data_IF_026543130271
#
_entry.id   IF_026543130271
#
_cell.length_a   1.000
_cell.length_b   1.000
_cell.length_c   1.000
_cell.angle_alpha   90.00
_cell.angle_beta   90.00
_cell.angle_gamma   90.00
#
_symmetry.space_group_name_H-M   'P 1'
#
loop_
_entity.id
_entity.type
_entity.pdbx_description
1 polymer ?
#
# COMPACT_ATOMS: atom_id res chain seq x y z
N UNK A 1 -4.37 22.32 4.62
CA UNK A 1 -3.60 21.70 3.59
C UNK A 1 -2.33 20.93 3.86
N UNK A 2 -1.43 21.13 4.85
CA UNK A 2 -0.13 20.69 4.79
C UNK A 2 -0.91 19.67 5.60
N UNK A 3 -1.51 19.55 6.95
CA UNK A 3 -1.87 18.43 7.83
C UNK A 3 -2.78 17.26 6.88
N UNK A 4 -3.98 17.77 5.55
CA UNK A 4 -4.06 16.52 4.98
C UNK A 4 -3.03 16.10 4.15
N UNK A 5 -2.67 16.71 3.83
CA UNK A 5 -1.23 16.10 2.78
C UNK A 5 -0.12 15.04 3.51
N UNK A 6 -0.21 15.49 5.06
CA UNK A 6 0.93 14.96 5.29
C UNK A 6 0.00 13.21 6.00
N UNK A 7 -1.05 13.48 6.12
CA UNK A 7 -1.89 12.22 6.19
C UNK A 7 -2.44 11.16 5.32
N UNK A 8 -2.82 11.81 4.16
CA UNK A 8 -3.01 11.32 3.19
C UNK A 8 -1.17 10.61 2.39
N UNK A 9 -0.68 10.88 2.15
CA UNK A 9 1.24 10.49 2.16
C UNK A 9 1.23 9.46 3.17
N UNK A 10 1.07 10.02 4.34
CA UNK A 10 1.34 8.66 5.50
C UNK A 10 0.63 7.26 5.45
N UNK A 11 -1.13 7.70 5.02
CA UNK A 11 -1.91 6.46 4.61
C UNK A 11 -1.51 5.89 3.59
N UNK A 12 -1.03 6.15 2.74
CA UNK A 12 -1.18 5.64 1.31
C UNK A 12 0.29 4.38 1.41
N UNK A 13 1.21 5.49 1.61
CA UNK A 13 2.42 4.77 2.00
C UNK A 13 2.22 3.43 2.98
N UNK A 14 1.47 3.55 3.95
CA UNK A 14 1.13 2.61 5.04
C UNK A 14 0.48 1.71 4.66
N UNK A 15 -0.53 1.63 3.56
CA UNK A 15 -1.41 0.68 2.95
C UNK A 15 -0.74 -0.52 2.07
N UNK A 16 0.43 0.29 1.41
CA UNK A 16 1.47 -0.31 0.12
C UNK A 16 2.79 -0.24 1.02
N UNK A 17 3.10 -0.69 1.92
CA UNK A 17 4.50 -0.50 3.05
C UNK A 17 5.77 -1.31 1.98
N UNK A 18 5.52 -2.25 1.22
CA UNK A 18 6.55 -2.69 0.10
C UNK A 18 6.54 -1.98 -1.09
N UNK A 19 5.64 -1.33 -1.33
CA UNK A 19 5.74 -0.36 -2.67
C UNK A 19 6.92 0.58 -2.31
N UNK A 20 6.38 1.49 -1.05
CA UNK A 20 7.61 2.09 -0.46
C UNK A 20 8.88 1.94 0.12
N UNK A 21 8.85 0.79 0.59
CA UNK A 21 9.92 -0.02 0.34
C UNK A 21 11.15 -0.23 -0.82
N UNK A 22 10.34 -0.84 -1.82
CA UNK A 22 11.07 -0.42 -3.38
C UNK A 22 11.39 0.39 -3.86
N UNK A 23 10.76 2.11 -3.93
CA UNK A 23 11.00 3.27 -3.90
C UNK A 23 12.30 3.88 -2.99
N UNK A 24 12.58 3.16 -1.42
CA UNK A 24 13.41 3.09 -1.07
C UNK A 24 14.60 2.77 -1.59
N UNK A 25 14.43 1.16 -1.99
CA UNK A 25 15.32 0.31 -2.78
C UNK A 25 15.92 1.46 -4.40
N UNK A 26 15.33 1.93 -4.65
CA UNK A 26 15.26 2.64 -6.52
C UNK A 26 16.30 4.14 -5.83
N UNK A 27 16.29 4.26 -4.92
CA UNK A 27 16.72 5.69 -4.19
C UNK A 27 18.30 5.08 -4.01
N UNK A 28 18.29 4.13 -2.98
CA UNK A 28 19.65 3.88 -2.51
C UNK A 28 20.23 3.17 -3.81
N UNK A 29 19.73 2.42 -4.99
CA UNK A 29 20.25 1.93 -6.11
C UNK A 29 21.17 3.49 -7.05
N UNK A 30 20.14 4.40 -7.17
CA UNK A 30 20.45 5.14 -7.58
C UNK A 30 22.06 6.52 -6.98
N UNK A 31 22.13 6.16 -5.32
CA UNK A 31 23.30 6.64 -4.93
C UNK A 31 24.08 5.32 -4.93
N UNK A 32 23.80 4.13 -5.60
CA UNK A 32 25.54 3.00 -5.67
C UNK A 32 25.50 2.47 -4.21
N UNK A 33 24.21 2.20 -2.92
CA UNK A 33 24.41 1.77 -1.89
C UNK A 33 23.30 0.84 -1.78
N UNK A 34 22.43 0.56 -2.89
CA UNK A 34 21.42 -0.01 -2.11
C UNK A 34 22.07 -1.98 -1.45
N UNK A 35 23.19 -2.52 -1.90
CA UNK A 35 24.07 -3.53 -1.85
C UNK A 35 24.50 -3.63 -0.18
N UNK A 36 24.71 -2.43 0.50
CA UNK A 36 24.99 -2.11 1.64
C UNK A 36 23.78 -2.17 2.84
N UNK A 37 22.67 -1.99 2.49
CA UNK A 37 21.59 -1.77 3.24
C UNK A 37 21.01 -3.03 2.82
N UNK A 38 20.31 -3.72 4.05
CA UNK A 38 19.51 -4.86 4.18
C UNK A 38 18.15 -4.74 3.59
N UNK A 39 17.55 -5.77 3.50
CA UNK A 39 15.86 -5.29 3.10
C UNK A 39 14.87 -5.22 4.13
N UNK A 40 15.54 -5.87 5.52
CA UNK A 40 14.42 -5.96 6.36
C UNK A 40 14.57 -4.41 7.34
N UNK A 41 15.58 -3.66 6.59
CA UNK A 41 16.08 -2.19 7.02
C UNK A 41 15.38 -1.15 6.04
N UNK A 42 15.09 -1.75 5.33
CA UNK A 42 14.17 -0.44 4.16
C UNK A 42 12.89 -0.75 4.30
N UNK A 43 12.65 -1.65 4.96
CA UNK A 43 11.09 -2.36 4.70
C UNK A 43 10.61 -1.48 6.51
N UNK A 44 11.66 -1.89 7.12
CA UNK A 44 11.27 -0.61 8.57
C UNK A 44 11.35 0.58 8.87
N UNK A 45 12.61 1.25 7.37
CA UNK A 45 12.02 2.38 7.16
C UNK A 45 10.86 3.07 6.39
N UNK A 46 10.35 2.40 5.51
CA UNK A 46 8.92 2.36 4.90
C UNK A 46 7.94 2.69 5.94
N UNK A 47 7.43 1.09 7.06
CA UNK A 47 7.23 1.69 8.06
C UNK A 47 6.77 2.67 8.81
N UNK A 48 8.54 2.91 9.26
CA UNK A 48 8.20 4.49 10.25
C UNK A 48 7.83 5.65 9.33
N UNK A 49 8.53 5.93 7.86
CA UNK A 49 8.49 6.64 7.48
C UNK A 49 6.60 6.84 7.25
N UNK A 50 5.82 5.70 6.78
CA UNK A 50 4.31 5.80 6.62
C UNK A 50 3.69 6.76 8.31
N UNK A 51 4.33 5.67 9.28
CA UNK A 51 3.48 5.95 10.84
C UNK A 51 3.75 7.56 10.80
N UNK A 52 4.75 7.70 10.52
CA UNK A 52 5.87 9.30 11.20
C UNK A 52 4.95 10.45 10.33
N UNK A 53 4.63 10.50 9.02
CA UNK A 53 3.82 11.26 7.73
C UNK A 53 2.69 11.41 8.23
N UNK A 54 2.12 10.12 8.95
CA UNK A 54 0.51 9.65 9.30
C UNK A 54 0.40 11.05 10.27
N UNK A 55 0.89 10.19 11.42
CA UNK A 55 1.01 10.76 13.08
C UNK A 55 1.19 12.15 12.42
N UNK A 56 2.17 13.25 12.51
CA UNK A 56 2.98 14.23 12.24
C UNK A 56 1.48 15.56 11.72
N UNK A 57 0.82 14.41 10.63
CA UNK A 57 -0.77 14.95 9.78
C UNK A 57 -1.55 15.22 10.89
N UNK A 58 -1.60 13.72 11.91
CA UNK A 58 -2.76 14.00 13.08
C UNK A 58 -2.77 15.03 13.75
N UNK A 59 -1.14 15.27 14.12
CA UNK A 59 -1.17 16.01 15.14
C UNK A 59 -0.97 17.62 14.96
N UNK A 60 -0.93 17.82 13.62
CA UNK A 60 -0.89 19.30 13.19
C UNK A 60 -2.29 19.51 13.50
N UNK A 61 -3.59 18.47 12.21
CA UNK A 61 -4.76 18.61 12.36
C UNK A 61 -5.43 19.05 13.35
N UNK A 62 -5.08 18.13 15.07
CA UNK A 62 -5.48 18.42 16.10
C UNK A 62 -4.52 19.63 16.66
N UNK A 63 -3.67 20.34 16.23
CA UNK A 63 -2.62 21.26 17.14
C UNK A 63 -1.57 20.67 18.80
N UNK A 64 -1.53 19.19 18.35
CA UNK A 64 -1.14 18.68 19.57
C UNK A 64 0.48 18.95 19.51
N UNK A 65 1.10 19.32 20.37
CA UNK A 65 2.38 19.26 20.50
C UNK A 65 3.08 20.20 19.57
N UNK A 66 2.08 21.16 19.00
CA UNK A 66 2.68 22.38 18.14
C UNK A 66 3.88 22.82 17.99
N UNK A 67 4.40 23.17 18.84
CA UNK A 67 6.07 23.78 18.85
C UNK A 67 7.23 22.73 18.27
N UNK A 68 6.57 21.17 18.39
CA UNK A 68 7.40 20.66 18.49
C UNK A 68 7.09 19.65 17.02
N UNK A 69 5.82 19.51 17.12
CA UNK A 69 5.11 19.09 15.23
C UNK A 69 5.61 19.74 14.47
N UNK A 70 5.52 21.66 14.44
CA UNK A 70 6.01 22.12 13.65
C UNK A 70 7.42 22.67 13.27
N UNK A 71 8.24 22.42 14.11
CA UNK A 71 9.58 21.78 13.89
C UNK A 71 10.01 20.92 13.06
N UNK A 72 9.45 19.19 13.64
CA UNK A 72 9.51 18.18 12.46
C UNK A 72 9.06 18.07 10.96
N UNK A 73 7.94 19.20 11.15
CA UNK A 73 7.18 18.92 9.62
C UNK A 73 8.28 19.74 8.98
N UNK A 74 8.72 21.27 9.13
CA UNK A 74 9.96 21.79 8.73
C UNK A 74 10.88 20.99 8.41
N UNK A 75 11.67 20.37 9.12
CA UNK A 75 12.46 19.09 8.95
C UNK A 75 12.26 18.40 7.76
N UNK A 76 11.36 17.61 7.77
CA UNK A 76 10.84 17.24 7.12
C UNK A 76 11.09 17.46 5.50
N UNK A 77 10.22 18.67 5.76
CA UNK A 77 9.80 19.63 3.98
C UNK A 77 11.41 19.76 3.72
N UNK A 78 12.10 20.51 4.39
CA UNK A 78 13.69 20.78 4.49
C UNK A 78 14.39 19.67 3.62
N UNK A 79 14.46 18.45 3.91
CA UNK A 79 14.74 17.18 3.50
C UNK A 79 14.23 17.08 2.01
N UNK A 80 13.06 17.00 1.88
CA UNK A 80 12.20 16.53 0.89
C UNK A 80 12.00 17.76 -0.57
N UNK A 81 12.00 18.85 0.10
CA UNK A 81 11.88 19.42 -0.95
C UNK A 81 13.58 19.78 -1.67
N UNK A 82 14.67 19.83 -1.45
CA UNK A 82 16.05 19.21 -2.05
C UNK A 82 16.38 18.25 -2.73
N UNK A 83 15.28 17.15 -1.95
CA UNK A 83 15.18 15.97 -2.39
C UNK A 83 14.89 15.78 -4.15
N UNK A 84 13.83 15.89 -3.99
CA UNK A 84 12.69 16.47 -4.86
C UNK A 84 13.21 16.98 -6.20
N UNK A 85 14.52 18.12 -5.87
CA UNK A 85 14.57 18.96 -6.55
C UNK A 85 15.55 18.43 -7.41
N UNK A 86 16.34 17.14 -6.90
CA UNK A 86 17.63 16.67 -7.66
C UNK A 86 17.08 15.56 -8.26
N UNK A 87 15.70 14.97 -7.81
CA UNK A 87 14.81 14.27 -8.92
C UNK A 87 14.36 15.07 -10.30
N UNK A 88 14.05 16.17 -9.90
CA UNK A 88 13.84 16.81 -11.13
C UNK A 88 14.47 17.31 -12.32
N UNK A 89 15.98 17.05 -11.51
CA UNK A 89 17.09 17.75 -12.78
C UNK A 89 17.38 16.12 -13.32
N UNK A 90 18.09 15.14 -12.52
CA UNK A 90 18.65 14.13 -12.45
C UNK A 90 17.74 13.20 -13.40
N UNK A 91 16.62 13.30 -13.30
CA UNK A 91 15.74 12.03 -13.66
C UNK A 91 16.13 10.74 -12.96
N UNK A 92 16.88 10.34 -12.00
CA UNK A 92 17.30 9.03 -12.32
C UNK A 92 16.11 8.25 -11.38
N UNK A 93 14.82 7.93 -11.68
CA UNK A 93 14.02 7.58 -10.92
C UNK A 93 12.68 7.86 -11.45
N UNK A 94 11.52 7.59 -11.88
CA UNK A 94 10.14 8.11 -12.73
C UNK A 94 9.40 8.79 -12.14
N UNK A 95 9.16 8.37 -10.80
CA UNK A 95 8.64 9.20 -10.04
C UNK A 95 9.17 9.09 -8.16
N UNK A 96 8.79 10.12 -7.89
CA UNK A 96 9.27 10.26 -6.15
C UNK A 96 8.66 9.07 -5.31
N UNK A 97 7.43 8.51 -5.25
CA UNK A 97 6.94 8.00 -4.61
C UNK A 97 6.20 8.31 -3.63
N UNK A 98 6.08 10.12 -3.48
CA UNK A 98 5.81 10.48 -2.54
C UNK A 98 3.91 9.88 -1.83
N UNK A 99 3.09 9.94 -2.98
CA UNK A 99 1.85 9.20 -2.47
C UNK A 99 1.50 8.03 -3.12
N UNK A 100 2.83 7.16 -3.05
CA UNK A 100 2.89 5.33 -3.80
C UNK A 100 2.23 5.82 -5.43
N UNK A 101 1.59 5.05 -5.13
CA UNK A 101 0.76 4.09 -7.07
C UNK A 101 -0.63 4.88 -6.49
N UNK A 102 -1.17 5.39 -5.56
CA UNK A 102 -2.70 6.48 -5.49
C UNK A 102 -2.34 7.38 -6.32
N UNK A 103 -1.48 7.99 -6.41
CA UNK A 103 -1.31 9.17 -7.46
C UNK A 103 -0.01 9.83 -7.75
N UNK A 104 0.37 9.46 -9.06
CA UNK A 104 1.56 9.35 -9.58
C UNK A 104 1.77 10.70 -10.39
N UNK A 105 3.30 11.74 -9.15
CA UNK A 105 3.05 12.62 -9.97
C UNK A 105 4.72 12.61 -10.80
N UNK A 106 4.65 13.47 -11.30
CA UNK A 106 6.25 13.65 -12.46
C UNK A 106 7.01 14.48 -11.38
N UNK A 107 8.13 14.10 -11.65
CA UNK A 107 9.20 14.83 -10.28
C UNK A 107 8.85 17.05 -10.28
N UNK A 108 8.83 17.62 -11.68
CA UNK A 108 8.65 18.56 -11.49
C UNK A 108 7.40 18.72 -11.06
N UNK A 109 5.94 18.32 -11.01
CA UNK A 109 4.87 18.49 -10.29
C UNK A 109 5.26 18.43 -8.75
N UNK A 110 6.29 17.28 -8.43
CA UNK A 110 6.55 17.09 -7.01
C UNK A 110 7.12 17.94 -6.47
N UNK A 111 8.23 18.33 -6.89
CA UNK A 111 9.09 19.40 -6.85
C UNK A 111 8.15 21.00 -6.52
N UNK A 112 7.49 21.20 -7.53
CA UNK A 112 6.25 22.09 -7.15
C UNK A 112 5.12 22.53 -6.11
N UNK A 113 5.26 21.09 -6.11
CA UNK A 113 4.00 20.81 -4.95
C UNK A 113 5.13 20.75 -3.48
N UNK A 114 5.84 19.76 -3.27
CA UNK A 114 6.84 20.03 -1.89
C UNK A 114 7.28 21.74 -1.66
N UNK A 115 7.85 22.52 -2.77
CA UNK A 115 8.01 24.06 -2.50
C UNK A 115 6.63 24.82 -1.61
N UNK A 116 5.50 24.28 -2.24
CA UNK A 116 4.29 25.18 -1.54
C UNK A 116 4.33 24.32 -0.27
N UNK A 117 4.08 22.95 0.18
CA UNK A 117 4.38 22.75 1.26
C UNK A 117 5.05 22.98 2.31
N UNK A 118 6.54 23.17 1.96
CA UNK A 118 8.14 24.22 2.33
C UNK A 118 7.40 25.43 3.15
N UNK A 119 6.58 26.50 2.12
CA UNK A 119 6.40 27.46 2.58
C UNK A 119 5.03 27.37 3.89
N UNK A 120 4.50 26.18 3.43
CA UNK A 120 3.29 26.62 4.68
C UNK A 120 3.57 25.67 5.95
N UNK A 121 5.12 25.37 6.21
CA UNK A 121 6.28 24.32 7.13
C UNK A 121 6.32 25.61 7.76
N UNK A 122 6.71 26.52 7.06
CA UNK A 122 7.56 27.71 7.94
C UNK A 122 6.59 28.96 8.10
N UNK A 123 5.43 28.95 7.34
CA UNK A 123 4.38 29.42 8.20
C UNK A 123 4.09 29.10 9.60
N UNK A 124 3.40 27.61 9.41
CA UNK A 124 3.17 27.05 10.76
C UNK A 124 4.27 26.67 11.83
N UNK A 125 5.69 27.19 11.31
CA UNK A 125 6.84 27.16 12.18
C UNK A 125 6.86 28.46 12.93
N UNK A 126 6.73 29.28 12.03
CA UNK A 126 7.18 30.88 12.74
C UNK A 126 5.57 30.92 13.72
N UNK A 127 4.21 31.04 13.49
CA UNK A 127 2.97 30.71 14.21
C UNK A 127 2.27 29.80 14.88
N UNK A 128 3.01 28.58 15.64
CA UNK A 128 2.64 27.47 15.60
C UNK A 128 1.49 27.55 16.96
N UNK A 129 1.12 28.78 17.56
CA UNK A 129 0.04 28.85 18.61
C UNK A 129 -1.10 29.50 18.35
N UNK A 130 -1.27 30.01 16.80
CA UNK A 130 -1.82 30.69 15.98
C UNK A 130 -3.16 29.99 16.02
N UNK A 131 -2.53 28.45 15.90
CA UNK A 131 -3.29 27.24 15.53
C UNK A 131 -4.49 26.43 16.67
N UNK A 132 -5.63 26.38 16.07
CA UNK A 132 -7.04 25.94 17.09
C UNK A 132 -6.78 25.02 17.49
N UNK A 133 -6.58 24.74 18.79
CA UNK A 133 -6.75 23.51 19.48
C UNK A 133 -8.40 22.60 19.50
N UNK A 134 -8.19 21.59 18.59
CA UNK A 134 -9.54 20.66 18.71
C UNK A 134 -9.79 19.94 19.42
N UNK A 135 -8.48 19.28 20.49
CA UNK A 135 -8.79 19.21 21.82
C UNK A 135 -8.20 19.46 22.71
N UNK A 136 -8.64 18.89 24.39
CA UNK A 136 -8.03 19.53 25.66
C UNK A 136 -6.30 18.44 25.33
N UNK A 137 -5.61 19.36 26.40
CA UNK A 137 -4.60 18.70 26.37
C UNK A 137 -4.50 17.47 27.53
N UNK A 138 -5.26 17.16 27.61
CA UNK A 138 -5.23 15.94 28.64
C UNK A 138 -6.09 14.44 27.62
N UNK A 139 -6.32 15.07 26.64
CA UNK A 139 -7.35 14.20 25.90
C UNK A 139 -6.39 13.83 24.60
N UNK A 140 -5.05 14.96 24.42
CA UNK A 140 -3.97 14.25 23.22
C UNK A 140 -3.43 13.22 22.68
N UNK A 141 -3.48 12.43 24.49
CA UNK A 141 -2.29 11.26 24.42
C UNK A 141 -3.73 10.05 23.61
N UNK A 142 -4.58 9.96 23.80
CA UNK A 142 -5.61 9.54 23.21
C UNK A 142 -6.05 9.14 21.89
N UNK A 143 -5.73 10.35 20.98
CA UNK A 143 -5.39 11.00 19.86
C UNK A 143 -3.89 10.35 19.07
N UNK A 144 -3.17 10.45 19.70
CA UNK A 144 -2.01 10.40 19.36
C UNK A 144 -1.88 8.56 19.31
N UNK A 145 -1.91 8.07 20.49
CA UNK A 145 -1.74 6.51 20.26
C UNK A 145 -3.21 5.49 19.41
N UNK A 146 -4.28 6.17 19.52
CA UNK A 146 -5.18 5.49 18.58
C UNK A 146 -4.67 5.66 17.09
N UNK A 147 -4.29 7.16 16.81
CA UNK A 147 -3.72 7.55 15.71
C UNK A 147 -2.56 6.02 15.17
N UNK A 148 -1.51 5.91 15.84
CA UNK A 148 -0.59 5.15 16.13
C UNK A 148 -0.96 3.76 15.62
N UNK A 149 -1.68 3.23 17.22
CA UNK A 149 -1.93 1.94 16.41
C UNK A 149 -3.03 1.76 15.39
N UNK A 150 -3.92 2.62 14.64
CA UNK A 150 -4.56 2.30 13.92
C UNK A 150 -3.50 1.88 12.38
N UNK A 151 -2.94 3.47 12.38
CA UNK A 151 -1.56 3.25 10.79
C UNK A 151 -0.64 1.66 10.88
N UNK A 152 0.03 1.70 12.17
CA UNK A 152 0.52 0.40 12.31
C UNK A 152 -0.09 -1.20 12.78
N UNK A 153 -1.13 -1.04 13.29
CA UNK A 153 -0.94 -2.84 13.42
C UNK A 153 -2.51 -2.71 12.15
N UNK A 154 -3.58 -1.98 12.14
CA UNK A 154 -4.90 -1.89 11.32
C UNK A 154 -4.42 -1.66 9.36
N UNK A 155 -3.62 -1.03 9.51
CA UNK A 155 -3.11 -0.77 7.94
C UNK A 155 -2.09 -1.11 7.49
N UNK A 156 -0.62 -0.97 8.19
CA UNK A 156 0.63 -1.28 7.28
C UNK A 156 0.24 -3.12 8.10
N UNK A 157 0.82 -3.54 9.28
CA UNK A 157 0.83 -4.89 9.98
C UNK A 157 -0.21 -6.04 8.83
N UNK A 158 -1.66 -5.23 8.56
CA UNK A 158 -2.51 -6.22 7.62
C UNK A 158 -2.16 -6.51 6.46
N UNK A 159 -1.57 -5.16 5.55
CA UNK A 159 -0.81 -4.78 4.66
C UNK A 159 -0.03 -5.70 4.56
N UNK A 160 0.88 -6.07 5.14
CA UNK A 160 2.14 -6.88 5.04
C UNK A 160 2.04 -8.15 5.16
N UNK A 161 1.19 -8.44 5.74
CA UNK A 161 0.74 -10.03 6.76
C UNK A 161 0.02 -10.33 5.08
N UNK A 162 -1.36 -9.79 4.37
CA UNK A 162 -1.81 -10.23 3.41
C UNK A 162 -1.77 -9.52 2.19
N UNK A 163 -2.61 -8.64 1.92
CA UNK A 163 -2.01 -7.77 0.72
C UNK A 163 -2.59 -5.95 0.60
N UNK A 164 -1.94 -5.59 0.33
CA UNK A 164 -2.67 -3.90 0.12
C UNK A 164 -4.05 -4.00 0.57
N UNK A 165 -4.91 -3.25 0.96
CA UNK A 165 -6.35 -3.09 1.05
C UNK A 165 -6.90 -2.62 0.41
N UNK A 166 -5.70 -1.41 -0.11
CA UNK A 166 -6.51 -0.49 -1.72
C UNK A 166 -4.96 -0.87 -2.52
N UNK A 167 -5.56 -1.25 -3.66
CA UNK A 167 -4.82 -1.58 -4.55
C UNK A 167 -5.00 -0.68 -5.82
N UNK A 168 -4.25 0.10 -6.22
CA UNK A 168 -4.37 1.52 -6.85
C UNK A 168 -3.45 1.00 -8.06
N UNK A 169 -2.54 -0.27 -8.09
CA UNK A 169 -2.00 -0.60 -9.25
C UNK A 169 -2.53 -1.05 -10.39
N UNK A 170 -1.75 -1.05 -11.67
CA UNK A 170 -2.62 -1.57 -12.80
C UNK A 170 -3.23 -2.94 -13.07
N UNK A 171 -2.82 -3.77 -12.13
CA UNK A 171 -2.85 -5.08 -11.82
C UNK A 171 -4.01 -5.64 -11.11
N UNK A 172 -4.97 -4.53 -10.24
CA UNK A 172 -5.60 -4.21 -9.24
C UNK A 172 -6.68 -5.36 -9.77
N UNK A 173 -7.22 -6.41 -8.47
CA UNK A 173 -8.84 -7.18 -8.80
C UNK A 173 -9.74 -6.32 -9.24
N UNK A 174 -10.33 -7.12 -11.24
CA UNK A 174 -10.94 -6.52 -11.50
C UNK A 174 -10.82 -5.90 -12.88
N UNK A 175 -9.60 -5.65 -12.68
CA UNK A 175 -8.74 -4.95 -14.17
C UNK A 175 -8.56 -6.20 -15.16
N UNK A 176 -9.16 -5.48 -16.66
CA UNK A 176 -9.07 -6.11 -17.53
C UNK A 176 -7.77 -6.25 -18.67
N UNK A 177 -6.73 -7.29 -18.16
CA UNK A 177 -5.54 -7.59 -18.78
C UNK A 177 -5.27 -7.50 -20.21
N UNK A 178 -6.29 -8.07 -20.38
CA UNK A 178 -7.20 -8.52 -22.25
C UNK A 178 -7.03 -7.16 -22.98
N UNK A 179 -8.18 -6.70 -22.36
CA UNK A 179 -8.41 -5.17 -23.16
C UNK A 179 -7.56 -4.40 -22.95
N UNK A 180 -6.29 -4.21 -22.08
CA UNK A 180 -5.46 -3.14 -21.76
C UNK A 180 -4.52 -3.32 -22.57
N UNK A 181 -3.85 -4.70 -23.09
CA UNK A 181 -3.29 -5.18 -23.75
C UNK A 181 -3.41 -5.43 -25.03
N UNK A 182 -4.34 -5.53 -25.42
CA UNK A 182 -5.36 -5.40 -26.69
C UNK A 182 -5.05 -4.45 -27.65
N UNK A 183 -5.08 -2.99 -26.67
CA UNK A 183 -4.92 -1.15 -27.08
C UNK A 183 -3.64 -1.30 -27.10
N UNK A 184 -2.71 -1.93 -26.25
CA UNK A 184 -1.28 -1.76 -26.19
C UNK A 184 -0.75 -2.23 -27.87
N UNK A 185 -1.19 -2.84 -28.56
CA UNK A 185 -1.11 -4.04 -29.42
C UNK A 185 -0.86 -2.81 -30.82
N UNK A 186 -2.71 -2.28 -30.31
CA UNK A 186 -3.09 -1.52 -31.55
C UNK A 186 -2.50 0.05 -31.39
N UNK A 187 -1.47 0.25 -30.13
CA UNK A 187 -0.50 1.48 -30.17
C UNK A 187 -0.71 2.33 -29.26
N UNK A 188 -2.23 2.09 -28.66
CA UNK A 188 -2.52 2.71 -27.92
C UNK A 188 -1.50 2.87 -26.15
N UNK A 189 -1.73 3.75 -25.39
CA UNK A 189 -1.17 4.20 -23.91
C UNK A 189 -1.87 2.65 -22.96
N UNK A 190 -1.12 2.58 -22.53
CA UNK A 190 -1.48 1.02 -22.13
C UNK A 190 -0.27 0.85 -20.73
N UNK A 191 -0.82 0.72 -19.56
CA UNK A 191 -0.04 0.56 -18.20
C UNK A 191 0.51 -1.18 -18.20
N UNK A 192 0.13 -1.84 -19.52
CA UNK A 192 0.47 -3.41 -19.69
C UNK A 192 1.92 -3.55 -20.38
N UNK A 193 2.08 -2.27 -20.87
CA UNK A 193 3.30 -1.97 -21.73
C UNK A 193 4.04 -2.75 -21.85
N UNK A 194 4.76 -3.46 -20.29
CA UNK A 194 6.11 -4.54 -20.07
C UNK A 194 6.09 -5.82 -20.02
N UNK A 195 4.24 -6.04 -19.56
CA UNK A 195 3.77 -7.37 -19.58
C UNK A 195 4.43 -8.34 -20.82
N UNK A 196 5.19 -9.14 -20.34
CA UNK A 196 5.77 -10.49 -21.24
C UNK A 196 5.95 -11.45 -20.16
N UNK A 197 5.50 -13.02 -20.81
CA UNK A 197 5.58 -14.03 -20.06
C UNK A 197 6.41 -15.14 -21.42
N UNK A 198 7.49 -15.37 -20.52
CA UNK A 198 8.47 -16.20 -21.80
C UNK A 198 8.09 -17.74 -21.04
N UNK A 199 8.14 -18.64 -21.75
CA UNK A 199 7.45 -19.91 -21.09
C UNK A 199 9.10 -20.80 -20.90
N UNK A 200 9.87 -21.02 -19.93
CA UNK A 200 11.09 -21.63 -19.49
C UNK A 200 11.36 -22.74 -19.88
N UNK A 201 10.84 -23.56 -20.60
CA UNK A 201 10.73 -25.13 -21.88
C UNK A 201 11.60 -24.85 -22.61
N UNK A 202 10.73 -23.81 -23.74
CA UNK A 202 11.16 -23.44 -24.88
C UNK A 202 11.12 -22.12 -25.61
N UNK A 203 11.26 -21.52 -24.56
CA UNK A 203 11.30 -19.32 -24.68
C UNK A 203 10.74 -18.71 -25.69
N UNK A 204 9.73 -19.06 -25.46
CA UNK A 204 8.22 -18.97 -26.23
C UNK A 204 7.47 -17.96 -25.32
N UNK A 205 7.09 -16.62 -26.52
CA UNK A 205 6.59 -15.59 -25.68
C UNK A 205 4.94 -16.13 -25.74
N UNK A 206 4.50 -16.80 -24.14
CA UNK A 206 3.09 -17.13 -24.08
C UNK A 206 2.30 -16.06 -23.81
N UNK A 207 2.44 -14.42 -23.31
CA UNK A 207 1.89 -13.90 -23.20
C UNK A 207 0.42 -13.56 -24.07
N UNK A 208 -0.09 -13.84 -25.41
CA UNK A 208 -1.03 -13.57 -25.96
C UNK A 208 -2.08 -15.11 -25.34
N UNK A 209 -1.36 -16.09 -25.32
CA UNK A 209 -2.10 -17.46 -25.11
C UNK A 209 -2.88 -17.40 -23.87
N UNK A 210 -1.59 -17.19 -23.04
CA UNK A 210 -2.75 -17.17 -21.52
C UNK A 210 -3.48 -15.78 -21.24
N UNK A 211 -3.03 -14.47 -22.34
CA UNK A 211 -4.62 -13.66 -22.20
C UNK A 211 -5.65 -13.94 -22.56
N UNK A 212 -5.92 -14.74 -23.92
CA UNK A 212 -6.69 -14.89 -24.30
C UNK A 212 -7.57 -16.59 -24.04
N UNK A 213 -7.05 -17.03 -23.34
CA UNK A 213 -7.59 -17.91 -22.25
C UNK A 213 -8.65 -17.99 -21.63
N UNK A 214 -9.75 -18.41 -22.59
CA UNK A 214 -11.54 -18.68 -21.77
C UNK A 214 -11.10 -19.53 -20.41
N UNK A 215 -11.87 -18.92 -19.38
CA UNK A 215 -11.93 -19.66 -18.37
C UNK A 215 -11.38 -19.17 -17.02
N UNK A 216 -10.95 -19.87 -16.04
CA UNK A 216 -10.02 -19.67 -15.19
C UNK A 216 -8.59 -19.74 -15.17
N UNK A 217 -7.74 -19.15 -14.89
CA UNK A 217 -6.56 -19.46 -14.95
C UNK A 217 -5.70 -18.81 -13.74
N UNK A 218 -4.73 -19.65 -12.90
CA UNK A 218 -4.17 -19.57 -12.16
C UNK A 218 -2.71 -18.87 -12.25
N UNK A 219 -2.21 -17.91 -11.70
CA UNK A 219 -1.02 -17.65 -11.61
C UNK A 219 -0.16 -17.44 -10.38
N UNK A 220 0.97 -18.41 -9.95
CA UNK A 220 1.51 -18.10 -8.95
C UNK A 220 2.66 -16.77 -9.14
N UNK A 221 2.75 -16.16 -8.45
CA UNK A 221 3.63 -14.84 -9.29
C UNK A 221 4.84 -15.09 -7.52
N UNK A 222 5.92 -15.56 -8.28
CA UNK A 222 7.34 -15.59 -7.31
C UNK A 222 8.50 -15.21 -8.16
N UNK A 223 8.45 -13.60 -7.51
CA UNK A 223 9.59 -12.64 -8.21
C UNK A 223 10.98 -13.03 -8.06
N UNK A 224 11.18 -13.94 -6.77
CA UNK A 224 12.68 -14.12 -6.65
C UNK A 224 12.20 -15.86 -5.92
N UNK A 225 12.56 -16.59 -6.17
CA UNK A 225 12.09 -18.30 -5.92
C UNK A 225 13.16 -18.52 -4.75
N UNK A 226 14.51 -17.83 -4.51
CA UNK A 226 15.54 -18.13 -3.59
C UNK A 226 14.75 -16.88 -2.23
N UNK A 227 14.04 -16.28 -2.11
CA UNK A 227 13.69 -15.63 -1.70
C UNK A 227 11.88 -15.99 -1.01
N UNK A 228 11.52 -16.71 -1.33
CA UNK A 228 10.20 -16.88 -1.44
C UNK A 228 10.02 -17.88 -0.13
N UNK A 229 8.73 -17.19 0.35
CA UNK A 229 7.90 -18.07 1.72
C UNK A 229 7.90 -19.61 1.07
N UNK A 230 8.46 -20.32 2.13
CA UNK A 230 8.27 -22.01 1.71
C UNK A 230 7.19 -22.31 2.86
N UNK A 231 6.84 -21.44 3.81
CA UNK A 231 5.74 -21.98 4.95
C UNK A 231 4.74 -22.52 4.53
N UNK A 232 4.01 -22.44 3.06
CA UNK A 232 2.47 -22.52 2.77
C UNK A 232 2.98 -23.46 1.10
N UNK A 233 3.49 -24.28 1.32
CA UNK A 233 3.93 -25.28 0.09
C UNK A 233 2.54 -26.28 -0.21
N UNK A 234 2.34 -26.83 1.10
CA UNK A 234 0.99 -27.48 0.92
C UNK A 234 0.20 -26.74 0.64
N UNK A 235 -0.14 -25.37 0.95
CA UNK A 235 -1.58 -24.97 0.28
C UNK A 235 -1.45 -24.90 -0.86
N UNK A 236 -0.18 -24.14 -1.58
CA UNK A 236 0.33 -23.84 -3.10
C UNK A 236 -0.16 -25.37 -3.65
N UNK A 237 0.41 -26.75 -3.60
CA UNK A 237 0.42 -27.80 -4.22
C UNK A 237 -1.50 -28.02 -4.24
N UNK A 238 -2.25 -27.98 -3.23
CA UNK A 238 -3.37 -27.90 -2.89
C UNK A 238 -4.21 -27.49 -4.08
N UNK A 239 -3.67 -26.15 -3.73
CA UNK A 239 -4.19 -25.01 -5.31
C UNK A 239 -3.94 -25.49 -6.69
N UNK A 240 -2.42 -26.29 -7.27
CA UNK A 240 -2.02 -26.67 -7.93
C UNK A 240 -3.03 -28.26 -8.40
N UNK A 241 -3.08 -29.02 -7.67
CA UNK A 241 -3.88 -30.24 -7.48
C UNK A 241 -5.72 -29.25 -7.70
N UNK A 242 -6.16 -28.90 -7.15
CA UNK A 242 -7.61 -28.36 -7.79
C UNK A 242 -7.32 -27.94 -8.93
N UNK A 243 -6.48 -27.01 -9.46
CA UNK A 243 -6.65 -26.58 -10.78
C UNK A 243 -6.54 -28.01 -11.69
N UNK A 244 -5.31 -28.76 -11.65
CA UNK A 244 -5.30 -30.31 -12.55
C UNK A 244 -6.49 -30.56 -12.30
N UNK A 245 -7.54 -31.38 -11.54
CA UNK A 245 -8.84 -31.73 -11.19
C UNK A 245 -9.73 -31.05 -12.17
N UNK A 246 -9.69 -29.90 -12.11
CA UNK A 246 -10.94 -29.22 -12.75
C UNK A 246 -10.64 -27.97 -14.03
N UNK A 247 -9.33 -28.58 -14.93
CA UNK A 247 -8.37 -28.58 -16.18
C UNK A 247 -8.47 -27.39 -16.31
N UNK A 248 -7.86 -26.51 -14.88
CA UNK A 248 -7.97 -25.24 -15.08
C UNK A 248 -6.07 -24.69 -14.97
N UNK A 249 -5.71 -23.78 -16.12
CA UNK A 249 -4.45 -23.57 -16.24
C UNK A 249 -4.26 -23.02 -15.06
N UNK A 250 -2.63 -23.27 -15.15
CA UNK A 250 -2.06 -22.92 -13.78
C UNK A 250 -0.30 -22.57 -14.27
N UNK A 251 0.66 -21.49 -13.88
CA UNK A 251 1.61 -21.42 -14.84
C UNK A 251 2.17 -20.42 -13.34
N UNK A 252 3.67 -20.70 -13.15
CA UNK A 252 4.40 -19.98 -12.06
C UNK A 252 5.38 -18.79 -13.11
N UNK A 253 5.08 -17.66 -12.50
CA UNK A 253 5.72 -16.56 -12.97
C UNK A 253 6.88 -16.05 -12.18
N UNK A 254 7.99 -15.81 -12.41
CA UNK A 254 9.06 -15.44 -11.66
C UNK A 254 10.63 -14.71 -12.55
N UNK A 255 10.88 -13.95 -11.71
CA UNK A 255 12.52 -13.60 -12.46
C UNK A 255 13.27 -14.07 -12.36
N UNK A 256 13.70 -15.03 -11.56
CA UNK A 256 14.49 -15.74 -11.29
C UNK A 256 15.04 -16.89 -12.27
N UNK A 257 16.63 -17.16 -12.11
CA UNK A 257 17.42 -17.87 -13.28
C UNK A 257 17.06 -19.52 -13.14
N UNK A 258 17.33 -20.50 -14.05
CA UNK A 258 17.17 -21.74 -14.22
C UNK A 258 17.49 -22.64 -12.87
N UNK A 259 18.05 -22.06 -12.36
CA UNK A 259 19.24 -22.87 -11.48
C UNK A 259 17.96 -23.05 -9.92
N UNK A 260 17.47 -21.48 -10.18
CA UNK A 260 16.56 -21.39 -8.70
C UNK A 260 15.40 -22.24 -8.78
N UNK A 261 15.23 -22.30 -9.87
CA UNK A 261 14.41 -23.14 -10.35
C UNK A 261 14.20 -24.58 -10.33
N UNK A 262 15.23 -25.20 -10.64
CA UNK A 262 15.25 -26.01 -10.52
C UNK A 262 15.28 -26.92 -8.62
N UNK A 263 16.03 -25.59 -8.03
CA UNK A 263 16.21 -25.68 -6.80
C UNK A 263 14.98 -25.55 -5.80
N UNK A 264 13.87 -24.40 -6.65
CA UNK A 264 12.64 -24.65 -5.79
C UNK A 264 11.70 -26.37 -6.43
N UNK A 265 11.82 -26.37 -7.67
CA UNK A 265 11.36 -27.85 -8.26
C UNK A 265 11.82 -29.09 -7.38
N UNK A 266 12.63 -28.87 -7.09
CA UNK A 266 13.55 -30.27 -5.95
C UNK A 266 13.17 -29.87 -4.56
N UNK A 267 12.90 -29.14 -3.89
CA UNK A 267 12.60 -28.40 -2.47
C UNK A 267 10.59 -28.89 -2.75
N UNK A 268 10.50 -28.58 -3.51
CA UNK A 268 8.67 -28.38 -3.57
C UNK A 268 7.85 -29.57 -4.26
N UNK A 269 8.52 -29.92 -5.07
CA UNK A 269 7.95 -30.94 -5.85
C UNK A 269 7.40 -30.57 -7.27
N UNK A 270 7.52 -29.49 -7.20
CA UNK A 270 6.24 -28.26 -8.43
C UNK A 270 6.71 -29.19 -10.09
N UNK A 271 5.99 -29.20 -10.38
CA UNK A 271 5.57 -30.05 -11.55
C UNK A 271 4.55 -28.66 -12.56
N UNK A 272 4.26 -27.72 -12.30
CA UNK A 272 3.73 -26.72 -13.03
C UNK A 272 4.54 -25.66 -13.89
N UNK A 273 4.46 -25.39 -15.05
CA UNK A 273 4.68 -24.68 -15.86
C UNK A 273 5.32 -23.50 -14.96
N UNK A 274 6.71 -23.20 -15.25
CA UNK A 274 7.58 -21.74 -15.15
C UNK A 274 7.62 -21.01 -16.11
N UNK A 275 7.34 -19.57 -15.77
CA UNK A 275 7.46 -18.53 -16.92
C UNK A 275 8.58 -17.31 -16.50
N UNK A 276 8.98 -16.86 -17.46
CA UNK A 276 10.51 -15.66 -17.12
C UNK A 276 9.30 -14.20 -17.12
N UNK A 277 9.22 -13.25 -16.10
CA UNK A 277 8.81 -12.03 -16.35
C UNK A 277 9.25 -11.10 -15.76
N UNK A 278 9.62 -10.00 -16.09
CA UNK A 278 10.07 -8.79 -15.21
C UNK A 278 10.05 -8.34 -13.91
N UNK A 279 10.93 -8.26 -13.03
CA UNK A 279 10.67 -7.91 -11.92
C UNK A 279 9.93 -7.21 -11.45
N UNK A 280 10.18 -6.02 -12.02
CA UNK A 280 8.96 -4.99 -11.60
C UNK A 280 7.98 -5.19 -11.89
N UNK A 281 7.72 -5.84 -13.07
CA UNK A 281 5.75 -5.90 -13.63
C UNK A 281 5.68 -7.44 -12.57
N UNK A 282 6.20 -8.47 -12.01
CA UNK A 282 5.70 -9.11 -11.13
C UNK A 282 5.39 -8.88 -9.47
N UNK A 283 6.86 -7.68 -8.86
CA UNK A 283 6.33 -6.87 -7.81
C UNK A 283 4.91 -5.96 -7.70
N UNK A 284 4.93 -5.77 -9.33
CA UNK A 284 3.33 -4.77 -9.84
C UNK A 284 2.16 -5.39 -9.11
N UNK A 285 2.13 -6.69 -9.88
CA UNK A 285 1.04 -7.68 -9.97
C UNK A 285 0.87 -8.04 -8.79
N UNK A 286 1.73 -8.40 -7.67
CA UNK A 286 0.93 -8.37 -6.41
C UNK A 286 2.70 -8.55 -5.70
N UNK A 287 2.42 -7.97 -4.42
CA UNK A 287 2.84 -7.55 -3.26
C UNK A 287 2.99 -8.99 -2.06
N UNK A 288 3.59 -10.14 -2.73
CA UNK A 288 3.83 -11.24 -2.08
C UNK A 288 4.82 -12.05 -2.63
N UNK A 289 5.76 -12.59 -1.84
CA UNK A 289 6.29 -13.54 -2.74
C UNK A 289 6.69 -15.08 -1.72
N UNK A 290 5.89 -16.15 -2.28
CA UNK A 290 5.13 -15.95 -3.60
C UNK A 290 3.03 -15.73 -3.51
N UNK A 291 2.91 -15.21 -4.25
CA UNK A 291 1.23 -14.55 -4.02
C UNK A 291 0.38 -15.52 -5.61
N UNK A 292 -0.71 -15.59 -4.80
CA UNK A 292 -1.45 -16.37 -6.03
C UNK A 292 -2.59 -15.45 -6.88
N UNK A 293 -2.69 -15.39 -8.19
CA UNK A 293 -3.86 -14.47 -8.48
C UNK A 293 -4.46 -15.69 -9.33
N UNK A 294 -6.10 -14.89 -9.22
CA UNK A 294 -7.06 -15.83 -10.29
C UNK A 294 -7.19 -15.05 -11.15
N UNK A 295 -7.30 -15.65 -12.37
CA UNK A 295 -7.86 -14.49 -13.79
C UNK A 295 -8.98 -15.32 -14.38
N UNK A 296 -10.15 -14.83 -14.60
CA UNK A 296 -10.76 -15.48 -15.70
C UNK A 296 -11.29 -14.21 -16.56
N UNK A 297 -11.03 -15.10 -18.20
CA UNK A 297 -11.11 -14.18 -19.50
C UNK A 297 -9.88 -13.27 -19.47
N UNK A 298 -9.04 -13.11 -19.00
CA UNK A 298 -7.77 -11.83 -19.07
C UNK A 298 -7.93 -11.12 -18.06
N UNK A 299 -9.50 -11.29 -17.18
CA UNK A 299 -9.49 -10.19 -16.14
C UNK A 299 -8.93 -10.73 -14.70
N UNK A 300 -8.00 -9.90 -13.41
CA UNK A 300 -7.90 -10.17 -12.24
C UNK A 300 -9.49 -10.38 -11.87
N UNK A 301 -9.45 -11.37 -10.95
CA UNK A 301 -10.63 -11.95 -10.29
C UNK A 301 -10.41 -11.95 -8.76
N UNK A 302 -9.73 -12.77 -8.22
CA UNK A 302 -8.88 -12.80 -6.82
C UNK A 302 -7.40 -12.35 -6.67
N UNK A 303 -6.91 -12.06 -5.92
CA UNK A 303 -5.61 -11.94 -5.48
C UNK A 303 -5.10 -12.54 -3.80
N UNK A 304 -4.32 -13.55 -3.70
CA UNK A 304 -3.85 -13.67 -2.11
C UNK A 304 -2.21 -13.77 -1.84
N UNK A 305 -2.15 -13.50 -1.10
CA UNK A 305 -0.65 -13.59 -0.47
C UNK A 305 -0.30 -14.69 0.03
N UNK A 306 0.61 -15.38 0.33
CA UNK A 306 0.89 -17.09 0.75
C UNK A 306 0.54 -16.79 2.09
N UNK A 307 0.24 -15.87 3.09
CA UNK A 307 -0.19 -16.12 4.10
C UNK A 307 -1.59 -16.07 4.31
N UNK A 308 -2.58 -15.84 2.59
CA UNK A 308 -4.39 -16.11 3.38
C UNK A 308 -4.71 -16.78 1.75
N UNK A 309 -3.53 -17.74 1.40
CA UNK A 309 -4.54 -18.97 0.04
C UNK A 309 -5.98 -19.57 0.93
N UNK A 310 -6.50 -20.00 -0.16
CA UNK A 310 -8.22 -20.74 0.07
C UNK A 310 -7.80 -22.11 1.17
N UNK A 311 -8.32 -21.87 1.77
CA UNK A 311 -8.59 -23.21 2.40
C UNK A 311 -9.08 -24.62 1.00
N UNK A 312 -8.80 -25.66 2.12
CA UNK A 312 -9.16 -26.99 1.42
C UNK A 312 -10.64 -27.07 1.52
N UNK A 313 -11.53 -26.57 2.29
CA UNK A 313 -13.04 -26.60 2.33
C UNK A 313 -13.39 -25.92 1.01
N UNK A 314 -12.95 -24.31 0.84
CA UNK A 314 -13.07 -23.58 -0.28
C UNK A 314 -12.80 -24.11 -1.51
N UNK A 315 -12.21 -24.91 -1.86
CA UNK A 315 -11.46 -25.40 -2.87
C UNK A 315 -12.76 -26.98 -3.22
N UNK A 316 -13.62 -27.30 -2.40
CA UNK A 316 -14.52 -28.13 -2.33
C UNK A 316 -15.37 -27.91 -4.25
N UNK A 317 -15.72 -27.02 -4.61
CA UNK A 317 -16.87 -26.50 -5.43
C UNK A 317 -15.71 -26.52 -6.43
N UNK A 318 -16.45 -26.35 -7.68
CA UNK A 318 -15.86 -25.43 -8.86
C UNK A 318 -16.26 -24.06 -9.35
N UNK A 319 -14.96 -23.43 -9.71
CA UNK A 319 -15.38 -21.85 -9.24
C UNK A 319 -16.15 -21.43 -10.19
N UNK A 320 -17.11 -22.31 -11.15
CA UNK A 320 -17.95 -21.63 -11.72
C UNK A 320 -19.21 -21.53 -10.50
N UNK A 321 -18.98 -22.17 -9.71
CA UNK A 321 -20.20 -22.16 -8.88
C UNK A 321 -19.79 -21.68 -7.53
N UNK A 322 -18.66 -21.69 -7.21
CA UNK A 322 -17.95 -20.85 -5.70
C UNK A 322 -17.86 -19.43 -5.33
N UNK A 323 -17.79 -18.79 -4.59
CA UNK A 323 -17.84 -17.43 -4.34
C UNK A 323 -15.89 -17.09 -4.68
N UNK A 324 -15.01 -17.87 -5.14
CA UNK A 324 -13.79 -17.69 -5.27
C UNK A 324 -13.55 -17.39 -6.83
N UNK A 325 -14.44 -18.01 -7.52
CA UNK A 325 -14.48 -17.89 -9.18
C UNK A 325 -15.05 -16.29 -9.49
N UNK A 326 -16.20 -15.62 -8.37
CA UNK A 326 -16.77 -14.58 -8.77
C UNK A 326 -15.53 -13.10 -8.27
N UNK A 327 -16.20 -11.95 -9.01
CA UNK A 327 -15.45 -10.95 -8.32
C UNK A 327 -15.90 -10.31 -6.68
N UNK A 328 -14.95 -9.90 -5.78
CA UNK A 328 -15.45 -10.22 -4.31
C UNK A 328 -16.64 -8.90 -4.18
N UNK A 329 -17.41 -8.96 -3.65
CA UNK A 329 -18.23 -7.72 -3.38
C UNK A 329 -17.95 -6.46 -2.31
N UNK A 330 -17.23 -6.63 -2.05
CA UNK A 330 -16.25 -6.11 -1.41
C UNK A 330 -15.51 -4.62 -2.35
N UNK A 331 -16.33 -3.51 -2.47
CA UNK A 331 -15.98 -2.30 -3.35
C UNK A 331 -15.11 -1.51 -2.73
N UNK A 332 -14.24 -1.03 -3.26
CA UNK A 332 -13.47 0.79 -2.58
C UNK A 332 -14.39 1.37 -1.72
N UNK A 333 -15.88 1.70 -2.04
CA UNK A 333 -16.45 2.52 -1.20
C UNK A 333 -16.87 1.49 -0.05
N UNK A 334 -16.76 0.54 -0.10
CA UNK A 334 -17.02 -0.88 1.07
C UNK A 334 -15.53 -0.16 2.34
N UNK A 335 -14.42 -0.45 1.83
CA UNK A 335 -13.09 -0.59 2.28
C UNK A 335 -12.97 1.47 2.96
N UNK A 336 -13.43 2.67 1.84
CA UNK A 336 -13.23 4.01 2.58
C UNK A 336 -14.32 3.64 3.82
N UNK A 337 -15.75 2.84 3.56
CA UNK A 337 -16.78 3.18 5.05
C UNK A 337 -15.87 2.50 6.39
N UNK A 338 -15.58 1.39 6.03
CA UNK A 338 -14.55 0.84 6.90
C UNK A 338 -13.45 1.95 7.53
N UNK A 339 -12.53 2.35 7.11
CA UNK A 339 -12.02 3.56 7.49
C UNK A 339 -12.22 4.71 8.36
N UNK A 340 -13.48 5.26 7.63
CA UNK A 340 -14.17 6.19 8.00
C UNK A 340 -15.03 5.88 9.62
N UNK A 341 -15.50 4.75 9.13
CA UNK A 341 -16.17 4.15 10.58
C UNK A 341 -15.45 3.96 12.05
N UNK A 342 -14.05 3.36 11.70
CA UNK A 342 -13.06 2.76 12.34
C UNK A 342 -12.03 3.75 12.74
N UNK A 343 -12.00 4.73 12.11
CA UNK A 343 -10.88 5.76 12.27
C UNK A 343 -11.17 7.10 12.53
N UNK A 344 -12.83 7.42 11.73
CA UNK A 344 -12.58 8.88 11.80
C UNK A 344 -14.19 8.86 12.38
N UNK A 345 -14.95 8.42 13.04
CA UNK A 345 -15.55 8.73 13.81
C UNK A 345 -15.38 8.34 15.50
N UNK A 346 -14.79 7.72 15.74
CA UNK A 346 -14.32 7.29 16.92
C UNK A 346 -13.79 8.64 17.58
N UNK A 347 -12.72 9.03 16.54
CA UNK A 347 -11.73 10.40 16.73
C UNK A 347 -12.75 11.72 16.35
N UNK A 348 -13.97 11.60 15.77
CA UNK A 348 -14.88 12.72 15.60
C UNK A 348 -15.96 12.51 17.24
N UNK A 349 -16.20 11.46 17.24
CA UNK A 349 -16.84 11.32 18.81
C UNK A 349 -16.26 12.01 20.00
N UNK A 350 -14.66 11.80 19.83
CA UNK A 350 -13.79 12.24 20.70
C UNK A 350 -13.93 13.67 20.95
N UNK A 351 -13.38 14.24 20.19
CA UNK A 351 -13.73 15.57 19.85
C UNK A 351 -14.88 16.03 20.14
N UNK A 352 -16.00 15.90 19.70
CA UNK A 352 -17.33 16.48 20.38
C UNK A 352 -17.15 16.06 21.05
N UNK A 353 -17.41 15.53 22.23
CA UNK A 353 -17.36 15.10 23.85
C UNK A 353 -16.54 15.84 24.44
N UNK A 354 -15.11 15.95 23.81
CA UNK A 354 -14.03 16.72 25.05
C UNK A 354 -14.33 18.28 24.39
N UNK A 355 -15.25 18.89 23.11
CA UNK A 355 -15.64 20.22 23.53
C UNK A 355 -16.92 20.46 24.03
N UNK A 356 -17.86 19.42 24.58
CA UNK A 356 -19.19 19.60 24.87
C UNK A 356 -18.71 19.83 26.26
N UNK A 357 -17.70 19.15 27.12
CA UNK A 357 -17.46 18.57 28.06
C UNK A 357 -16.15 20.25 28.55
N UNK A 358 -15.97 20.49 27.95
CA UNK A 358 -15.18 21.94 27.86
C UNK A 358 -15.93 23.10 27.87
N UNK A 359 -17.04 22.91 27.15
CA UNK A 359 -18.37 23.45 27.26
C UNK A 359 -19.16 24.26 28.74
N UNK A 360 -19.64 22.96 29.19
CA UNK A 360 -20.10 22.65 30.29
C UNK A 360 -19.23 23.24 31.58
N UNK A 361 -18.09 22.72 31.66
CA UNK A 361 -16.98 23.28 32.48
C UNK A 361 -17.10 24.93 32.87
N UNK A 362 -17.45 25.55 31.45
CA UNK A 362 -17.15 26.97 31.05
C UNK A 362 -18.40 27.86 32.04
N UNK A 363 -19.44 27.13 31.91
CA UNK A 363 -20.60 27.64 31.94
C UNK A 363 -21.03 27.17 33.54
N UNK A 364 -20.33 26.02 34.38
CA UNK A 364 -20.50 25.90 35.79
C UNK A 364 -19.44 27.09 36.56
N UNK A 365 -18.50 27.08 36.04
CA UNK A 365 -17.25 28.30 36.46
C UNK A 365 -17.79 30.11 36.05
N UNK A 366 -19.06 29.89 35.11
CA UNK A 366 -19.36 31.62 35.39
C UNK A 366 -20.75 31.57 36.56
N UNK A 367 -21.28 30.59 36.32
CA UNK A 367 -22.36 30.74 37.45
C UNK A 367 -21.66 30.70 39.35
N UNK A 368 -20.59 30.13 38.94
CA UNK A 368 -19.88 30.05 40.28
C UNK A 368 -19.60 31.48 41.03
N UNK A 369 -18.97 32.20 39.77
CA UNK A 369 -18.26 33.51 39.78
C UNK A 369 -19.49 34.57 40.20
N UNK A 370 -20.91 34.00 39.24
CA UNK A 370 -21.52 35.06 39.46
C UNK A 370 -22.43 34.86 41.34
N UNK A 371 -22.66 33.65 41.22
CA UNK A 371 -23.02 33.33 43.10
C UNK A 371 -21.83 34.19 43.63
N UNK A 372 -20.78 33.82 43.98
CA UNK A 372 -19.62 34.05 44.55
C UNK A 372 -19.83 36.17 45.03
N UNK A 373 -20.07 36.66 43.37
CA UNK A 373 -19.83 38.22 43.47
C UNK A 373 -21.32 38.38 44.26
N UNK A 374 -22.60 38.10 44.11
CA UNK A 374 -23.73 38.43 45.38
C UNK A 374 -23.86 37.85 46.17
N UNK A 375 -22.50 37.47 46.97
CA UNK A 375 -22.51 37.75 48.60
C UNK A 375 -21.20 38.49 48.78
N UNK A 376 -20.61 39.35 47.88
CA UNK A 376 -19.38 39.99 48.49
C UNK A 376 -20.40 41.08 48.40
#
# INVERSE_FOLDING_TARGET
MLALTFIFSGFVKAVDPLGTQYKIHDYLTAWGIAKMVPDFTTLASSVLLAATEFFLGICLLFAIRRRIVSKLVLLIMAVMTPLTLWLAISDPISDCGCFGDALVLTNWQTFGKNVILLCAAIVVWKWPLDMPRLISRTNQWIVMNYSLVFILLFISAKSLYTLPQFDFRPYHIGADIREGWTKMMEGEESPYQELFIEQVEDGEDITEQILAEKGYTFLLIAPHLEQADDSRLDEINQMYEYSLDNGYPFYCLTASGEKAIEKWRDLTGAEYPFCLTDDITLKTIVRSNPGLVLMKDGKVIRKWSHNNLPEEEELSEKLEDSELGQLPTETVTTKILWVLTWFVLPLLILTIADRLWAWTNWVRRGEKKEVRSEKE
#
